data_IF_423003285850
#
_entry.id   IF_423003285850
#
_cell.length_a   1.000
_cell.length_b   1.000
_cell.length_c   1.000
_cell.angle_alpha   90.00
_cell.angle_beta   90.00
_cell.angle_gamma   90.00
#
_symmetry.space_group_name_H-M   'P 1'
#
loop_
_entity.id
_entity.type
_entity.pdbx_description
1 polymer ?
#
# COMPACT_ATOMS: atom_id res chain seq x y z
N UNK A 1 -11.75 -13.37 18.15
CA UNK A 1 -12.35 -12.53 17.16
C UNK A 1 -11.23 -13.09 16.16
N UNK A 2 -10.75 -14.00 15.10
CA UNK A 2 -9.76 -14.63 14.78
C UNK A 2 -9.38 -13.40 13.51
N UNK A 3 -7.81 -12.68 13.62
CA UNK A 3 -7.29 -11.71 13.15
C UNK A 3 -6.84 -12.10 11.48
N UNK A 4 -7.27 -13.16 10.99
CA UNK A 4 -7.42 -13.87 10.08
C UNK A 4 -8.52 -13.49 9.18
N UNK A 5 -9.60 -13.25 9.24
CA UNK A 5 -10.90 -13.13 8.60
C UNK A 5 -11.41 -11.82 9.02
N UNK A 6 -10.25 -10.58 9.30
CA UNK A 6 -10.96 -9.27 9.40
C UNK A 6 -11.38 -8.51 7.81
N UNK A 7 -10.52 -9.07 6.76
CA UNK A 7 -10.04 -8.57 5.34
C UNK A 7 -10.18 -9.29 4.76
N UNK A 8 -10.29 -10.09 4.63
CA UNK A 8 -10.14 -11.68 3.74
C UNK A 8 -11.28 -11.10 2.70
N UNK A 9 -10.70 -10.62 1.39
CA UNK A 9 -11.35 -10.36 0.36
C UNK A 9 -12.08 -8.89 -0.01
N UNK A 10 -11.93 -8.07 1.32
CA UNK A 10 -12.33 -7.14 1.33
C UNK A 10 -11.50 -5.83 0.95
N UNK A 11 -10.10 -6.34 0.71
CA UNK A 11 -8.92 -5.06 0.14
C UNK A 11 -8.98 -5.30 -1.00
N UNK A 12 -8.74 -4.32 -1.81
CA UNK A 12 -8.64 -4.73 -3.68
C UNK A 12 -7.29 -3.89 -3.48
N UNK A 13 -6.48 -3.99 -4.80
CA UNK A 13 -5.91 -3.58 -5.91
C UNK A 13 -5.71 -4.43 -6.78
N UNK A 14 -6.01 -3.31 -7.76
CA UNK A 14 -5.97 -3.67 -9.77
C UNK A 14 -4.57 -3.85 -9.52
N UNK A 15 -3.94 -5.60 -9.95
CA UNK A 15 -2.67 -5.09 -10.15
C UNK A 15 -2.51 -5.02 -11.95
N UNK A 16 -3.71 -5.20 -12.61
CA UNK A 16 -3.70 -4.59 -14.02
C UNK A 16 -3.73 -3.02 -14.41
N UNK A 17 -4.04 -2.30 -13.04
CA UNK A 17 -3.81 -0.77 -13.30
C UNK A 17 -2.78 -0.26 -13.64
N UNK A 18 -3.16 0.83 -14.52
CA UNK A 18 -1.49 1.79 -14.38
C UNK A 18 -1.13 2.13 -12.82
N UNK A 19 -1.65 2.25 -12.29
CA UNK A 19 -1.63 3.02 -10.75
C UNK A 19 -0.85 1.62 -9.84
N UNK A 20 -0.83 0.62 -10.07
CA UNK A 20 -0.47 -0.69 -9.44
C UNK A 20 0.85 -0.08 -10.41
N UNK A 21 1.08 -0.05 -11.36
CA UNK A 21 2.44 -0.48 -12.49
C UNK A 21 3.18 0.72 -12.39
N UNK A 22 2.82 2.01 -11.56
CA UNK A 22 3.20 2.88 -10.82
C UNK A 22 3.98 2.88 -9.80
N UNK A 23 3.34 2.28 -8.70
CA UNK A 23 3.82 1.76 -7.40
C UNK A 23 4.88 0.65 -7.70
N UNK A 24 4.30 -0.38 -8.39
CA UNK A 24 5.61 -1.15 -8.22
C UNK A 24 7.06 -0.74 -9.16
N UNK A 25 7.05 0.36 -9.94
CA UNK A 25 8.11 1.39 -10.36
C UNK A 25 8.94 1.72 -9.15
N UNK A 26 7.66 2.61 -8.31
CA UNK A 26 8.27 3.78 -7.19
C UNK A 26 9.25 2.87 -6.18
N UNK A 27 8.23 1.68 -5.84
CA UNK A 27 8.65 0.42 -4.99
C UNK A 27 10.25 0.03 -5.20
N UNK A 28 10.09 -0.33 -6.59
CA UNK A 28 11.95 -1.27 -6.75
C UNK A 28 12.75 -0.35 -7.01
N UNK A 29 12.52 1.64 -7.90
CA UNK A 29 13.18 2.41 -7.40
C UNK A 29 14.06 2.46 -6.13
N UNK A 30 13.80 2.70 -5.04
CA UNK A 30 13.77 2.90 -3.68
C UNK A 30 13.73 2.08 -2.68
N UNK A 31 13.22 0.80 -2.70
CA UNK A 31 12.87 -0.44 -2.10
C UNK A 31 14.54 -1.39 -2.00
N UNK A 32 15.35 -1.70 -1.09
CA UNK A 32 15.93 -2.29 -1.00
C UNK A 32 15.99 -3.85 -0.44
N UNK A 33 14.49 -4.09 -0.55
CA UNK A 33 14.45 -5.30 -0.17
C UNK A 33 14.39 -6.28 -1.06
N UNK A 34 14.65 -7.79 -0.83
CA UNK A 34 15.03 -9.01 -1.81
C UNK A 34 13.93 -9.74 -2.18
N UNK A 35 12.82 -9.31 -1.89
CA UNK A 35 10.82 -9.98 -1.67
C UNK A 35 10.39 -8.92 -2.44
N UNK A 36 10.05 -9.61 -3.35
CA UNK A 36 9.27 -8.80 -4.64
C UNK A 36 7.75 -8.40 -4.31
N UNK A 37 7.08 -7.12 -4.00
CA UNK A 37 6.12 -6.43 -3.62
C UNK A 37 4.92 -7.19 -3.98
N UNK A 38 4.95 -8.10 -5.01
CA UNK A 38 3.21 -9.36 -5.14
C UNK A 38 3.45 -9.60 -3.67
N UNK A 39 4.21 -10.31 -2.73
CA UNK A 39 4.47 -11.04 -1.82
C UNK A 39 3.94 -9.86 -0.60
N UNK A 40 4.31 -8.70 -0.87
CA UNK A 40 3.53 -8.00 0.62
C UNK A 40 2.45 -7.24 0.29
N UNK A 41 1.95 -7.26 -1.05
CA UNK A 41 1.35 -5.96 -1.06
C UNK A 41 -0.33 -6.29 -0.37
N UNK A 42 -0.75 -7.55 0.59
CA UNK A 42 -1.66 -8.09 1.00
C UNK A 42 -1.19 -7.67 2.39
N UNK A 43 -0.31 -8.07 2.56
CA UNK A 43 0.23 -7.22 4.04
C UNK A 43 0.29 -5.86 4.33
N UNK A 44 0.64 -5.07 3.23
CA UNK A 44 0.67 -3.63 3.19
C UNK A 44 -0.91 -2.93 3.37
N UNK A 45 -1.43 -3.90 2.36
CA UNK A 45 -3.34 -3.31 2.64
C UNK A 45 -4.09 -3.50 3.82
N UNK A 46 -3.79 -4.96 4.34
CA UNK A 46 -4.03 -4.99 5.52
C UNK A 46 -3.23 -4.13 6.65
N UNK A 47 -2.05 -3.85 6.79
CA UNK A 47 -1.64 -2.77 7.77
C UNK A 47 -1.88 -1.11 7.71
N UNK A 48 -2.33 -0.85 6.13
CA UNK A 48 -2.96 0.50 6.19
C UNK A 48 -4.17 0.72 6.67
N UNK A 49 -5.06 -0.45 6.33
CA UNK A 49 -6.85 -0.92 7.09
C UNK A 49 -6.75 -0.88 8.72
N UNK A 50 -6.03 -1.65 9.24
CA UNK A 50 -5.91 -1.98 10.58
C UNK A 50 -5.41 -0.20 11.28
N UNK A 51 -4.11 0.10 10.30
CA UNK A 51 -3.86 1.59 10.80
C UNK A 51 -4.81 2.66 10.87
N UNK A 52 -5.63 2.63 10.06
CA UNK A 52 -6.83 3.55 9.42
C UNK A 52 -5.60 4.54 8.79
N UNK A 53 -4.39 3.95 8.02
CA UNK A 53 -3.44 5.27 7.30
C UNK A 53 -4.00 4.61 5.52
N UNK A 54 -3.68 5.73 5.30
CA UNK A 54 -3.55 5.54 3.46
C UNK A 54 -2.30 5.58 2.98
N UNK A 55 -1.34 5.19 3.18
CA UNK A 55 -0.09 5.32 3.38
C UNK A 55 1.00 3.73 3.46
N UNK A 56 1.82 3.62 2.87
CA UNK A 56 2.80 2.28 3.27
C UNK A 56 4.09 3.17 3.45
N UNK A 57 4.71 3.04 4.50
CA UNK A 57 6.21 3.88 4.88
C UNK A 57 6.93 2.66 4.65
N UNK A 58 8.43 2.45 3.61
CA UNK A 58 9.32 2.10 3.49
C UNK A 58 10.10 2.56 3.91
N UNK A 59 11.19 2.03 5.83
CA UNK A 59 12.00 2.83 6.30
C UNK A 59 13.10 2.98 5.89
N UNK A 60 13.80 3.85 6.44
CA UNK A 60 15.20 4.13 6.28
C UNK A 60 15.96 2.72 5.40
N UNK A 61 16.02 1.73 6.98
CA UNK A 61 16.96 0.21 6.49
C UNK A 61 16.55 -0.39 5.77
N UNK A 62 15.67 -0.16 5.00
CA UNK A 62 14.74 -1.04 3.74
C UNK A 62 14.62 -0.01 2.71
N UNK A 63 15.05 1.11 2.59
CA UNK A 63 15.40 1.69 1.65
C UNK A 63 17.27 2.28 0.80
N UNK A 64 17.31 2.16 -0.29
CA UNK A 64 18.48 1.95 -1.03
C UNK A 64 19.22 3.72 -0.67
N UNK A 65 18.49 4.21 -0.31
CA UNK A 65 18.95 5.92 0.21
C UNK A 65 19.21 6.52 1.78
N UNK A 66 18.71 5.52 2.44
CA UNK A 66 18.45 5.18 3.69
C UNK A 66 18.02 6.56 4.21
N UNK A 67 16.40 6.72 3.67
CA UNK A 67 15.54 7.60 3.93
C UNK A 67 14.20 7.19 4.23
N UNK A 68 13.43 7.50 4.49
CA UNK A 68 12.25 7.01 4.81
C UNK A 68 11.05 7.12 3.61
N UNK A 69 10.46 6.64 2.72
CA UNK A 69 9.79 6.91 1.74
C UNK A 69 8.05 6.78 2.35
N UNK A 70 6.97 7.07 1.47
CA UNK A 70 6.06 7.66 1.74
C UNK A 70 5.48 6.88 0.41
N UNK A 71 4.90 5.64 0.24
CA UNK A 71 3.55 5.64 -0.67
C UNK A 71 2.49 5.75 -0.91
N UNK A 72 1.73 6.57 -1.18
CA UNK A 72 0.39 7.24 -0.81
C UNK A 72 -0.48 6.55 -1.69
N UNK A 73 -2.11 6.10 -0.97
CA UNK A 73 -3.01 5.42 -1.72
C UNK A 73 -3.99 6.49 -1.74
N UNK A 74 -5.08 6.61 -2.76
CA UNK A 74 -6.46 6.66 -2.69
C UNK A 74 -7.16 5.79 -2.16
N UNK A 75 -7.96 5.80 -1.18
CA UNK A 75 -8.89 4.76 -1.14
C UNK A 75 -10.98 5.09 -1.32
N UNK A 76 -10.92 4.32 -2.72
CA UNK A 76 -12.13 4.27 -2.75
C UNK A 76 -13.17 3.31 -2.22
N UNK A 77 -14.53 3.92 -1.89
CA UNK A 77 -15.29 2.52 -1.30
C UNK A 77 -16.78 2.62 -2.13
N UNK A 78 -16.83 1.78 -2.56
CA UNK A 78 -18.22 1.54 -3.98
C UNK A 78 -19.22 1.61 -2.95
N UNK A 79 -20.66 2.52 -3.03
CA UNK A 79 -21.78 2.66 -2.29
C UNK A 79 -22.06 1.64 -2.50
N UNK A 80 -22.47 0.56 -3.38
CA UNK A 80 -23.06 -0.38 -3.31
C UNK A 80 -22.70 -1.39 -2.45
N UNK A 81 -21.09 -1.79 -2.19
CA UNK A 81 -20.37 -2.58 -1.53
C UNK A 81 -19.58 -2.15 -0.59
N UNK A 82 -20.45 -1.62 0.67
CA UNK A 82 -19.75 -1.02 1.54
C UNK A 82 -18.54 -1.44 2.50
N UNK A 83 -18.08 -2.73 2.32
CA UNK A 83 -17.29 -3.65 3.02
C UNK A 83 -15.91 -3.55 2.33
N UNK A 84 -15.75 -3.08 0.73
CA UNK A 84 -14.52 -3.28 0.09
C UNK A 84 -14.43 -2.13 -0.10
N UNK A 85 -13.35 -2.36 0.58
CA UNK A 85 -12.19 -1.00 -0.02
C UNK A 85 -11.02 -1.22 -0.97
N UNK A 86 -11.08 -0.45 -2.14
CA UNK A 86 -10.36 -0.23 -3.25
C UNK A 86 -9.03 0.40 -2.92
N UNK A 87 -7.91 0.16 -3.31
CA UNK A 87 -6.78 1.13 -2.98
C UNK A 87 -5.94 1.76 -4.31
N UNK A 88 -5.56 2.27 -4.70
CA UNK A 88 -5.24 3.15 -6.32
C UNK A 88 -3.72 3.73 -5.68
N UNK A 89 -2.81 3.43 -6.39
CA UNK A 89 -1.59 4.13 -5.87
C UNK A 89 -1.80 5.53 -6.43
N UNK A 90 -1.31 6.56 -5.81
CA UNK A 90 -1.47 7.88 -5.72
C UNK A 90 -0.06 8.43 -6.38
N UNK A 91 0.77 8.65 -5.54
CA UNK A 91 2.34 8.96 -5.80
C UNK A 91 3.18 9.06 -4.48
N UNK A 92 4.37 9.06 -4.81
CA UNK A 92 5.74 8.91 -3.96
C UNK A 92 5.98 9.99 -3.28
N UNK A 93 6.31 10.09 -1.66
CA UNK A 93 6.62 11.34 -1.15
C UNK A 93 7.64 11.12 0.00
N UNK A 94 8.61 11.72 0.77
CA UNK A 94 9.95 11.52 1.26
C UNK A 94 9.39 12.11 2.35
N UNK A 95 8.33 13.02 2.64
CA UNK A 95 7.43 13.46 3.79
C UNK A 95 6.13 12.74 4.04
N UNK A 96 6.27 12.53 5.35
CA UNK A 96 4.72 11.88 5.48
C UNK A 96 3.96 13.26 5.48
N UNK A 97 2.90 12.95 4.61
CA UNK A 97 1.67 14.25 4.79
C UNK A 97 0.60 13.90 5.80
N UNK A 98 0.52 14.93 5.96
CA UNK A 98 -0.72 15.06 7.07
C UNK A 98 -2.33 14.69 6.40
N UNK A 99 -2.72 13.50 6.70
CA UNK A 99 -3.83 13.10 6.08
C UNK A 99 -5.07 14.08 6.67
#
# INVERSE_FOLDING_TARGET
>A
MDRRNLYAGDLQIDYFSESYSHFEEDFQRYSNMSVPLTFLTDDILRTMALCHTNYFRLNQENAKDGRNHYFIFRIKQRKEMKNIRIFEYSHHSLKKEKS
#
